data_IF_695897988143
#
_entry.id   IF_695897988143
#
_cell.length_a   1.000
_cell.length_b   1.000
_cell.length_c   1.000
_cell.angle_alpha   90.00
_cell.angle_beta   90.00
_cell.angle_gamma   90.00
#
_symmetry.space_group_name_H-M   'P 1'
#
loop_
_entity.id
_entity.type
_entity.pdbx_description
1 polymer ?
#
# COMPACT_ATOMS: atom_id res chain seq x y z
N UNK A 1 -36.10 26.16 17.15
CA UNK A 1 -34.56 25.70 16.70
C UNK A 1 -33.82 24.66 18.29
N UNK A 2 -35.27 23.73 18.33
CA UNK A 2 -34.74 22.72 19.82
C UNK A 2 -34.39 21.36 18.99
N UNK A 3 -34.79 21.21 17.87
CA UNK A 3 -34.89 19.68 17.22
C UNK A 3 -33.39 19.36 17.03
N UNK A 4 -32.29 20.16 16.38
CA UNK A 4 -30.92 20.19 16.01
C UNK A 4 -30.17 19.13 17.53
N UNK A 5 -30.63 19.51 18.41
CA UNK A 5 -29.84 19.09 19.54
C UNK A 5 -29.83 18.10 19.87
N UNK A 6 -30.49 17.29 20.09
CA UNK A 6 -31.14 15.88 20.22
C UNK A 6 -30.48 14.79 19.40
N UNK A 7 -30.77 15.76 17.88
CA UNK A 7 -29.42 14.28 16.99
C UNK A 7 -28.15 14.04 17.11
N UNK A 8 -27.51 15.20 17.73
CA UNK A 8 -26.47 15.41 17.80
C UNK A 8 -25.66 14.18 19.00
N UNK A 9 -26.48 14.32 19.88
CA UNK A 9 -25.99 13.72 21.70
C UNK A 9 -26.75 12.01 21.04
N UNK A 10 -27.57 11.82 20.18
CA UNK A 10 -27.72 9.54 19.27
C UNK A 10 -26.97 9.66 18.97
N UNK A 11 -26.16 10.63 17.91
CA UNK A 11 -24.92 10.02 16.96
C UNK A 11 -23.44 9.67 17.83
N UNK A 12 -23.31 10.35 18.90
CA UNK A 12 -22.32 10.78 19.79
C UNK A 12 -22.54 9.11 20.85
N UNK A 13 -23.72 8.93 21.02
CA UNK A 13 -24.22 7.84 22.33
C UNK A 13 -23.93 6.30 21.20
N UNK A 14 -23.72 6.25 20.11
CA UNK A 14 -24.25 5.21 19.28
C UNK A 14 -22.49 5.09 18.76
N UNK A 15 -21.94 6.06 18.75
CA UNK A 15 -20.36 6.34 18.40
C UNK A 15 -19.41 5.39 19.79
N UNK A 16 -19.83 5.66 20.93
CA UNK A 16 -19.06 5.26 22.13
C UNK A 16 -19.37 3.58 22.35
N UNK A 17 -21.01 3.01 21.71
CA UNK A 17 -20.96 1.86 21.83
C UNK A 17 -20.17 1.03 20.02
N UNK A 18 -19.96 1.76 19.27
CA UNK A 18 -19.85 1.00 18.21
C UNK A 18 -18.06 0.73 18.81
N UNK A 19 -17.49 1.91 19.31
CA UNK A 19 -16.13 1.86 19.97
C UNK A 19 -15.96 0.54 20.57
N UNK A 20 -16.39 -0.05 21.70
CA UNK A 20 -16.60 -1.02 22.58
C UNK A 20 -16.80 -2.39 21.60
N UNK A 21 -17.44 -2.62 20.15
CA UNK A 21 -18.00 -3.48 19.48
C UNK A 21 -17.13 -4.13 18.71
N UNK A 22 -15.95 -3.11 18.19
CA UNK A 22 -14.84 -3.45 17.57
C UNK A 22 -13.56 -3.82 18.16
N UNK A 23 -13.72 -3.60 19.24
CA UNK A 23 -12.61 -4.18 20.13
C UNK A 23 -12.35 -5.58 19.80
N UNK A 24 -11.94 -6.08 18.87
CA UNK A 24 -11.58 -7.64 18.68
C UNK A 24 -11.19 -8.50 20.28
N UNK A 25 -11.43 -8.85 20.57
CA UNK A 25 -10.97 -9.38 21.90
C UNK A 25 -9.77 -10.40 21.38
N UNK A 26 -8.57 -10.09 21.04
CA UNK A 26 -7.30 -10.27 20.60
C UNK A 26 -7.21 -11.53 22.02
N UNK A 27 -6.65 -13.01 21.69
CA UNK A 27 -6.24 -13.34 23.51
C UNK A 27 -4.92 -13.19 23.42
N UNK A 28 -5.06 -12.68 25.17
CA UNK A 28 -3.66 -12.24 25.68
C UNK A 28 -1.80 -13.14 25.71
N UNK A 29 -2.66 -14.53 24.88
CA UNK A 29 -1.56 -15.47 24.67
C UNK A 29 -0.72 -14.53 23.16
N UNK A 30 -1.45 -14.72 22.02
CA UNK A 30 -1.12 -14.44 20.84
C UNK A 30 0.00 -12.80 20.90
N UNK A 31 -0.88 -12.15 22.12
CA UNK A 31 0.20 -10.98 22.32
C UNK A 31 1.69 -10.85 23.14
N UNK A 32 1.68 -11.72 23.63
CA UNK A 32 2.88 -12.04 24.68
C UNK A 32 3.57 -12.94 23.46
N UNK A 33 3.35 -13.56 22.50
CA UNK A 33 3.68 -14.41 21.32
C UNK A 33 4.32 -13.40 20.25
N UNK A 34 3.78 -11.94 20.13
CA UNK A 34 4.08 -11.73 18.84
C UNK A 34 5.10 -10.46 19.66
N UNK A 35 5.01 -9.85 20.73
CA UNK A 35 5.86 -8.79 21.78
C UNK A 35 7.18 -9.18 21.89
N UNK A 36 7.61 -10.80 22.29
CA UNK A 36 8.27 -11.33 21.96
C UNK A 36 9.56 -11.46 20.66
N UNK A 37 8.94 -11.70 19.44
CA UNK A 37 9.04 -12.39 18.65
C UNK A 37 9.92 -10.99 17.38
N UNK A 38 8.63 -10.21 17.56
CA UNK A 38 9.19 -9.07 17.07
C UNK A 38 8.33 -7.61 17.47
N UNK A 39 9.49 -7.04 18.06
CA UNK A 39 8.90 -5.79 18.80
C UNK A 39 7.90 -4.44 17.90
N UNK A 40 7.03 -4.83 18.88
CA UNK A 40 5.57 -3.61 18.05
C UNK A 40 5.96 -2.19 17.47
N UNK A 41 6.77 -1.71 17.74
CA UNK A 41 7.33 -0.42 17.51
C UNK A 41 8.19 -0.91 16.01
N UNK A 42 8.75 -1.75 16.21
CA UNK A 42 9.44 -2.09 14.22
C UNK A 42 8.08 -2.33 13.45
N UNK A 43 7.15 -2.98 13.85
CA UNK A 43 6.37 -3.38 12.56
C UNK A 43 5.66 -1.86 12.43
N UNK A 44 5.29 -1.68 13.50
CA UNK A 44 4.19 0.00 13.27
C UNK A 44 4.98 1.12 12.58
N UNK A 45 6.50 1.07 13.21
CA UNK A 45 7.38 2.14 12.47
C UNK A 45 7.77 1.69 10.43
N UNK A 46 7.87 0.51 10.59
CA UNK A 46 8.53 -0.28 9.13
C UNK A 46 9.53 -0.49 9.55
N UNK A 47 10.41 -1.30 10.22
CA UNK A 47 11.70 -1.13 10.43
C UNK A 47 12.72 0.00 10.68
N UNK A 48 11.87 1.05 11.92
CA UNK A 48 12.25 2.03 12.53
C UNK A 48 12.63 3.15 11.24
N UNK A 49 11.78 2.98 10.00
CA UNK A 49 11.74 4.29 8.83
C UNK A 49 11.17 5.41 9.60
N UNK A 50 9.75 4.99 9.98
CA UNK A 50 9.46 5.78 10.74
C UNK A 50 10.09 7.02 11.77
N UNK A 51 11.25 6.34 12.17
CA UNK A 51 12.02 7.30 13.27
C UNK A 51 13.20 7.94 12.28
N UNK A 52 13.18 8.05 11.03
CA UNK A 52 13.99 8.96 9.84
C UNK A 52 13.48 10.43 10.06
N UNK A 53 14.40 11.27 10.10
CA UNK A 53 14.13 12.75 10.21
C UNK A 53 13.43 13.32 8.57
N UNK A 54 12.60 14.00 8.83
CA UNK A 54 11.35 14.20 8.02
C UNK A 54 11.12 13.25 6.88
N UNK A 55 10.07 13.56 6.57
CA UNK A 55 9.39 13.27 5.13
C UNK A 55 9.36 11.24 5.51
N UNK A 56 8.80 10.89 6.60
CA UNK A 56 8.96 9.09 6.97
C UNK A 56 8.22 8.68 5.72
N UNK A 57 6.69 9.45 5.85
CA UNK A 57 5.96 8.57 4.68
C UNK A 57 6.54 8.04 3.52
N UNK A 58 7.33 8.80 2.78
CA UNK A 58 8.34 8.75 1.78
C UNK A 58 9.37 7.97 1.74
N UNK A 59 10.08 8.02 2.68
CA UNK A 59 11.01 6.69 2.78
C UNK A 59 10.15 5.28 3.13
N UNK A 60 9.14 5.43 3.71
CA UNK A 60 8.68 4.18 3.92
C UNK A 60 7.88 3.76 2.57
N UNK A 61 7.24 4.43 1.34
CA UNK A 61 6.96 3.81 0.15
C UNK A 61 7.95 3.92 -0.73
N UNK A 62 8.84 4.69 -0.59
CA UNK A 62 10.44 4.25 -1.46
C UNK A 62 11.15 2.58 -1.38
N UNK A 63 11.36 2.47 -0.15
CA UNK A 63 11.75 1.20 0.55
C UNK A 63 10.62 0.17 0.50
N UNK A 64 9.28 0.44 -0.27
CA UNK A 64 8.25 -0.49 -0.42
C UNK A 64 8.68 -1.48 -1.92
N UNK A 65 9.19 -0.72 -2.86
CA UNK A 65 9.47 -1.04 -3.78
C UNK A 65 10.40 -2.05 -3.85
N UNK A 66 11.57 -2.11 -3.64
CA UNK A 66 12.77 -3.34 -3.52
C UNK A 66 12.42 -3.93 -2.46
N UNK A 67 11.91 -3.92 -1.44
CA UNK A 67 10.99 -4.91 -0.67
C UNK A 67 10.29 -6.12 -1.50
N UNK A 68 9.76 -5.44 -1.71
CA UNK A 68 8.36 -6.26 -2.54
C UNK A 68 9.26 -6.78 -3.99
N UNK A 69 9.68 -5.93 -4.70
CA UNK A 69 10.39 -6.68 -5.82
C UNK A 69 11.55 -7.83 -5.12
N UNK A 70 12.16 -8.25 -3.96
CA UNK A 70 12.84 -9.19 -3.33
C UNK A 70 12.00 -9.78 -2.76
N UNK A 71 10.90 -10.01 -2.50
CA UNK A 71 10.14 -10.82 -2.27
C UNK A 71 9.51 -11.89 -3.48
N UNK A 72 9.15 -10.90 -4.30
CA UNK A 72 8.80 -11.72 -5.37
C UNK A 72 9.99 -12.09 -5.82
N UNK A 73 11.11 -12.27 -5.95
CA UNK A 73 12.30 -12.86 -6.56
C UNK A 73 12.34 -13.91 -6.04
N UNK A 74 12.47 -13.87 -4.43
CA UNK A 74 12.90 -15.05 -3.95
C UNK A 74 11.20 -15.83 -3.47
N UNK A 75 10.50 -15.48 -4.28
CA UNK A 75 9.12 -16.02 -4.27
C UNK A 75 8.85 -17.05 -5.26
N UNK A 76 9.03 -16.57 -6.45
CA UNK A 76 8.39 -16.74 -7.69
C UNK A 76 9.37 -16.27 -9.12
N UNK A 77 10.76 -15.96 -8.82
CA UNK A 77 11.62 -15.68 -9.75
C UNK A 77 10.95 -14.40 -10.75
N UNK A 78 10.04 -14.38 -10.81
CA UNK A 78 9.51 -13.26 -12.11
C UNK A 78 9.10 -14.42 -13.02
N UNK A 79 8.90 -15.70 -12.78
CA UNK A 79 8.14 -16.44 -13.60
C UNK A 79 6.82 -16.17 -14.18
N UNK A 80 6.08 -15.44 -13.33
CA UNK A 80 4.32 -15.44 -14.43
C UNK A 80 4.16 -14.42 -13.62
N UNK A 81 3.29 -13.21 -14.16
CA UNK A 81 2.29 -12.12 -13.46
C UNK A 81 1.18 -12.23 -12.82
N UNK A 82 0.86 -13.60 -13.30
CA UNK A 82 -0.09 -13.73 -12.06
C UNK A 82 0.49 -14.30 -10.60
N UNK A 83 1.64 -15.18 -10.79
CA UNK A 83 1.88 -15.95 -9.44
C UNK A 83 2.94 -14.30 -8.68
N UNK A 84 3.11 -12.90 -9.66
CA UNK A 84 3.65 -12.06 -8.65
C UNK A 84 2.54 -11.15 -8.56
N UNK A 85 1.59 -11.49 -8.87
CA UNK A 85 -0.11 -10.47 -8.13
C UNK A 85 -0.13 -11.35 -6.82
N UNK A 86 -0.26 -12.94 -7.09
CA UNK A 86 -0.51 -13.05 -6.02
C UNK A 86 0.01 -13.46 -4.64
N UNK A 87 1.06 -13.61 -5.34
CA UNK A 87 2.62 -13.08 -3.96
C UNK A 87 2.60 -11.57 -3.54
N UNK A 88 1.86 -10.39 -4.16
CA UNK A 88 1.26 -9.20 -3.88
C UNK A 88 0.73 -8.96 -2.49
N UNK A 89 -0.62 -9.45 -3.55
CA UNK A 89 -1.53 -9.98 -2.65
C UNK A 89 -1.61 -10.10 -1.03
N UNK A 90 -1.25 -11.71 -1.02
CA UNK A 90 -0.93 -12.17 -0.10
C UNK A 90 0.02 -11.21 0.77
N UNK A 91 1.07 -10.70 0.62
CA UNK A 91 2.17 -9.78 1.17
C UNK A 91 1.46 -8.84 1.72
N UNK A 92 0.67 -7.92 0.84
CA UNK A 92 -0.55 -6.70 1.24
C UNK A 92 -1.82 -7.37 2.47
N UNK A 93 -1.89 -8.68 2.28
CA UNK A 93 -2.76 -9.28 3.26
C UNK A 93 -2.19 -9.52 4.80
N UNK A 94 -0.87 -10.01 4.49
CA UNK A 94 -0.15 -10.21 5.80
C UNK A 94 0.26 -9.02 6.18
N UNK A 95 0.73 -7.71 5.57
CA UNK A 95 1.09 -6.46 5.93
C UNK A 95 -0.56 -5.79 6.97
N UNK A 96 -1.49 -6.21 6.34
CA UNK A 96 -2.81 -5.65 6.88
C UNK A 96 -2.98 -5.74 8.23
N UNK A 97 -2.46 -7.20 8.42
CA UNK A 97 -2.96 -8.01 9.86
C UNK A 97 -1.66 -7.91 10.23
N UNK A 98 -0.43 -7.92 10.43
CA UNK A 98 0.43 -7.50 10.79
C UNK A 98 0.46 -5.95 11.37
N UNK A 99 0.32 -4.60 10.65
CA UNK A 99 0.00 -3.44 10.69
C UNK A 99 -0.99 -3.04 11.78
N UNK A 100 -2.31 -3.95 11.78
CA UNK A 100 -3.49 -3.27 12.53
C UNK A 100 -3.07 -4.13 14.22
N UNK A 101 -2.13 -5.57 14.26
CA UNK A 101 -1.49 -5.96 15.42
C UNK A 101 -0.26 -4.92 15.88
N UNK A 102 0.38 -4.54 15.19
CA UNK A 102 1.24 -3.59 15.35
C UNK A 102 0.88 -1.88 16.28
N UNK A 103 0.01 -1.49 15.28
CA UNK A 103 0.24 -0.32 15.82
C UNK A 103 -1.24 -0.42 17.08
N UNK A 104 -1.82 -1.05 17.15
CA UNK A 104 -2.66 -1.75 18.67
C UNK A 104 -1.60 -1.62 19.22
N UNK A 105 -1.01 -2.70 19.62
CA UNK A 105 -0.15 -2.97 20.52
C UNK A 105 0.74 -1.71 20.53
N UNK A 106 1.16 -1.08 19.87
CA UNK A 106 2.24 0.81 19.62
C UNK A 106 1.42 1.50 20.67
N UNK A 107 0.30 1.57 20.59
CA UNK A 107 -0.45 3.01 20.38
C UNK A 107 -0.84 2.44 22.38
N UNK A 108 -0.51 1.35 22.53
CA UNK A 108 -0.94 1.03 24.08
C UNK A 108 -0.12 1.18 24.57
N UNK A 109 1.70 0.92 24.56
CA UNK A 109 2.74 1.04 25.19
C UNK A 109 3.38 2.32 25.00
N UNK A 110 2.85 2.93 24.05
CA UNK A 110 3.80 3.91 23.65
C UNK A 110 2.33 5.77 24.21
N UNK A 111 2.46 6.56 25.23
CA UNK A 111 1.95 7.50 24.64
C UNK A 111 2.49 8.61 23.67
N UNK A 112 2.89 8.26 22.81
CA UNK A 112 3.94 9.45 21.84
C UNK A 112 2.67 10.25 21.50
N UNK A 113 3.08 11.34 21.28
CA UNK A 113 2.07 12.85 20.93
C UNK A 113 2.15 12.46 19.33
N UNK A 114 3.55 12.21 18.58
CA UNK A 114 4.09 11.88 17.27
C UNK A 114 3.07 10.97 16.35
N UNK A 115 2.25 11.57 16.21
CA UNK A 115 1.50 10.35 14.87
C UNK A 115 2.33 9.56 13.88
N UNK A 116 3.35 10.42 13.02
CA UNK A 116 3.87 10.24 12.11
C UNK A 116 5.39 9.11 12.02
N UNK A 117 5.15 8.95 12.77
CA UNK A 117 6.17 7.53 13.24
C UNK A 117 5.52 6.21 12.59
N UNK A 118 3.98 6.43 12.36
CA UNK A 118 3.21 5.14 12.16
C UNK A 118 3.43 5.00 10.40
N UNK A 119 4.26 4.23 9.68
CA UNK A 119 4.37 4.60 8.87
C UNK A 119 3.30 2.86 7.71
N UNK A 120 3.39 2.04 8.99
CA UNK A 120 3.04 0.67 8.18
C UNK A 120 1.99 0.56 7.37
N UNK A 121 0.90 1.50 7.77
CA UNK A 121 0.29 1.85 6.52
C UNK A 121 0.45 2.09 4.94
N UNK A 122 1.61 2.94 4.97
CA UNK A 122 2.03 3.56 3.39
C UNK A 122 2.42 2.69 3.08
N UNK A 123 3.23 1.07 3.60
CA UNK A 123 3.42 0.26 3.33
C UNK A 123 2.76 -0.62 2.40
N UNK A 124 1.63 -0.94 3.22
CA UNK A 124 0.97 -1.65 3.47
C UNK A 124 -0.13 -1.38 1.76
N UNK A 125 -0.59 0.21 1.98
CA UNK A 125 -0.82 0.49 0.98
C UNK A 125 -0.09 0.74 -0.92
N UNK A 126 0.79 1.05 -0.41
CA UNK A 126 2.12 0.82 -1.67
C UNK A 126 2.41 -0.77 -2.31
N UNK A 127 2.21 -1.65 -1.52
CA UNK A 127 2.02 -3.12 -1.86
C UNK A 127 0.69 -3.11 -1.97
N UNK A 128 -0.14 -3.14 -1.55
CA UNK A 128 -1.44 -3.67 -2.52
C UNK A 128 -1.96 -2.85 -3.48
N UNK A 129 -1.55 -1.41 -3.61
CA UNK A 129 -1.46 -0.57 -5.30
C UNK A 129 -1.03 -1.63 -6.16
N UNK A 130 0.19 -1.66 -5.81
CA UNK A 130 1.16 -2.66 -6.90
C UNK A 130 0.56 -4.18 -6.89
N UNK A 131 -0.09 -4.43 -6.26
CA UNK A 131 -0.68 -6.02 -6.19
C UNK A 131 -1.85 -5.40 -7.12
N UNK A 132 -3.07 -4.44 -7.22
CA UNK A 132 -3.94 -4.33 -7.94
C UNK A 132 -3.73 -3.51 -8.83
N UNK A 133 -2.53 -3.45 -9.81
CA UNK A 133 -1.92 -2.43 -10.65
C UNK A 133 -1.11 -3.13 -11.70
N UNK A 134 -1.10 -4.62 -11.79
CA UNK A 134 0.15 -5.21 -11.92
C UNK A 134 -0.25 -5.12 -13.82
N UNK A 135 -1.56 -5.35 -14.12
CA UNK A 135 -1.84 -4.91 -15.90
C UNK A 135 -1.30 -3.63 -16.04
N UNK A 136 -1.63 -2.40 -15.63
CA UNK A 136 -1.04 -1.15 -15.65
C UNK A 136 0.11 -0.70 -15.78
N UNK A 137 0.87 -1.47 -14.94
CA UNK A 137 2.01 -1.50 -14.65
C UNK A 137 2.96 -2.32 -15.58
N UNK A 138 2.25 -3.22 -16.32
CA UNK A 138 3.16 -3.99 -17.26
C UNK A 138 2.72 -3.29 -18.36
N UNK A 139 1.90 -2.92 -18.69
CA UNK A 139 1.71 -2.07 -20.02
C UNK A 139 3.00 -0.39 -19.90
N UNK A 140 2.87 0.11 -18.66
CA UNK A 140 3.83 1.24 -18.77
C UNK A 140 5.70 0.66 -18.72
N UNK A 141 5.86 -0.63 -18.19
CA UNK A 141 6.99 -1.45 -18.44
C UNK A 141 7.11 -1.66 -20.29
N UNK A 142 6.42 -2.31 -20.99
CA UNK A 142 6.47 -2.92 -22.40
C UNK A 142 6.91 -1.19 -23.08
N UNK A 143 6.39 -0.14 -22.59
CA UNK A 143 6.33 1.30 -22.89
C UNK A 143 7.70 2.16 -23.03
N UNK A 144 8.02 2.01 -21.62
CA UNK A 144 9.07 2.34 -21.45
C UNK A 144 10.17 1.36 -22.03
N UNK A 145 10.49 0.10 -21.99
CA UNK A 145 11.15 -0.44 -22.49
C UNK A 145 11.26 -0.09 -24.17
N UNK A 146 9.95 -0.08 -24.75
CA UNK A 146 10.69 0.14 -26.18
C UNK A 146 11.23 1.95 -26.56
N UNK A 147 10.54 2.47 -25.64
CA UNK A 147 11.16 4.42 -25.60
C UNK A 147 12.76 4.00 -25.41
N UNK A 148 13.00 3.50 -24.35
CA UNK A 148 14.40 2.91 -24.13
C UNK A 148 15.15 2.61 -24.97
N UNK A 149 14.78 1.36 -25.76
CA UNK A 149 15.48 0.52 -26.65
C UNK A 149 15.42 1.13 -27.91
N UNK A 150 14.75 2.30 -28.13
CA UNK A 150 14.77 3.43 -29.31
C UNK A 150 15.78 4.46 -29.00
N UNK A 151 16.18 4.85 -27.92
CA UNK A 151 16.76 5.94 -27.28
C UNK A 151 18.42 5.21 -27.44
N UNK A 152 18.64 3.85 -27.12
CA UNK A 152 19.67 3.23 -27.01
C UNK A 152 20.09 2.84 -28.51
N UNK A 153 19.42 1.98 -29.14
CA UNK A 153 19.77 2.00 -30.80
C UNK A 153 20.13 3.43 -31.33
N UNK A 154 19.26 4.07 -31.14
CA UNK A 154 19.99 5.57 -31.94
C UNK A 154 20.91 6.59 -31.60
N UNK A 155 20.83 6.49 -30.11
CA UNK A 155 21.79 7.70 -29.64
C UNK A 155 23.28 6.77 -28.65
N UNK A 156 22.67 6.18 -28.02
CA UNK A 156 23.86 5.74 -27.07
C UNK A 156 24.38 4.22 -26.93
N UNK A 157 24.08 3.30 -28.08
CA UNK A 157 24.58 2.08 -28.25
C UNK A 157 24.82 1.41 -27.11
N UNK A 158 23.79 1.37 -26.03
CA UNK A 158 23.87 0.71 -24.64
C UNK A 158 23.90 -0.71 -24.91
N UNK A 159 24.39 -1.44 -23.40
CA UNK A 159 24.45 -3.05 -23.10
C UNK A 159 22.80 -3.03 -22.74
N UNK A 160 22.61 -4.69 -23.20
CA UNK A 160 21.39 -4.96 -23.11
C UNK A 160 20.73 -5.16 -21.76
N UNK A 161 21.71 -5.43 -20.34
CA UNK A 161 21.50 -5.29 -19.07
C UNK A 161 21.50 -3.85 -18.62
N UNK A 162 21.78 -2.64 -19.47
CA UNK A 162 21.55 -1.26 -18.69
C UNK A 162 20.19 -0.65 -19.42
N UNK A 163 20.00 -1.41 -20.40
CA UNK A 163 18.24 -1.15 -20.96
C UNK A 163 17.16 -1.90 -20.06
N UNK A 164 17.45 -2.97 -19.62
CA UNK A 164 16.40 -3.69 -18.08
C UNK A 164 16.47 -2.94 -17.21
N UNK A 165 18.07 -2.62 -16.91
CA UNK A 165 17.71 -1.90 -15.44
C UNK A 165 17.43 -0.84 -15.25
N UNK A 166 17.27 0.37 -16.12
CA UNK A 166 16.59 1.18 -16.30
C UNK A 166 15.19 1.37 -16.49
N UNK A 167 15.06 0.45 -17.57
CA UNK A 167 13.54 0.43 -17.84
C UNK A 167 12.82 -0.10 -16.43
N UNK A 168 13.32 -0.85 -15.81
CA UNK A 168 12.47 -0.97 -14.41
C UNK A 168 12.53 -0.03 -13.66
N UNK A 169 13.59 0.22 -13.34
CA UNK A 169 13.72 1.57 -12.77
C UNK A 169 13.25 3.16 -12.67
N UNK A 170 12.75 3.17 -14.22
CA UNK A 170 12.01 4.15 -14.66
C UNK A 170 10.59 3.68 -14.37
N UNK A 171 9.80 2.53 -14.96
CA UNK A 171 8.92 2.07 -14.78
C UNK A 171 8.70 1.78 -13.09
N UNK A 172 9.10 1.16 -12.00
CA UNK A 172 9.10 0.89 -10.53
C UNK A 172 8.79 2.17 -10.06
N UNK A 173 9.10 3.88 -10.90
CA UNK A 173 9.34 4.99 -9.90
C UNK A 173 7.91 5.07 -10.29
N UNK A 174 7.03 5.17 -11.11
CA UNK A 174 5.85 5.79 -11.82
C UNK A 174 5.04 5.44 -10.94
N UNK A 175 4.66 4.03 -10.39
CA UNK A 175 3.69 3.61 -9.11
C UNK A 175 4.20 4.30 -7.73
N UNK A 176 5.22 4.34 -7.72
CA UNK A 176 5.91 5.07 -6.66
C UNK A 176 4.93 6.78 -6.12
N UNK A 177 5.04 7.32 -7.74
CA UNK A 177 5.29 9.21 -7.59
C UNK A 177 3.37 8.87 -7.77
N UNK A 178 2.59 7.84 -8.32
CA UNK A 178 1.52 7.79 -8.49
C UNK A 178 0.68 7.67 -6.80
N UNK A 179 1.61 6.90 -6.36
CA UNK A 179 0.85 6.55 -4.61
C UNK A 179 1.39 8.08 -4.14
N UNK A 180 2.35 8.00 -4.20
CA UNK A 180 2.72 9.57 -3.70
C UNK A 180 1.63 10.84 -3.62
N UNK A 181 1.49 11.04 -4.95
CA UNK A 181 0.85 11.61 -5.43
C UNK A 181 -0.95 12.21 -4.36
N UNK A 182 -1.46 10.57 -4.57
CA UNK A 182 -2.25 10.05 -3.48
C UNK A 182 -2.24 10.50 -2.16
N UNK A 183 -1.29 9.88 -1.52
CA UNK A 183 -0.92 10.38 -0.15
C UNK A 183 -0.79 11.59 0.25
N UNK A 184 -0.09 12.48 -0.60
CA UNK A 184 -0.06 13.75 -0.25
C UNK A 184 -1.05 14.49 -0.35
N UNK A 185 -2.34 14.39 -1.55
CA UNK A 185 -3.46 15.11 -1.54
C UNK A 185 -4.61 15.00 -0.41
N UNK A 186 -4.45 13.33 0.18
CA UNK A 186 -5.24 12.65 0.93
C UNK A 186 -7.12 13.37 0.64
N UNK A 187 -7.57 12.42 -0.47
CA UNK A 187 -8.49 12.24 -0.79
C UNK A 187 -9.87 11.96 -0.19
N UNK A 188 -11.06 12.88 -0.31
CA UNK A 188 -11.69 11.87 0.60
C UNK A 188 -12.27 10.37 0.29
N UNK A 189 -12.38 9.82 1.45
CA UNK A 189 -12.53 9.39 2.73
C UNK A 189 -11.25 10.15 3.48
N UNK A 190 -10.15 9.22 3.14
CA UNK A 190 -8.66 9.38 3.63
C UNK A 190 -8.28 10.37 4.37
N UNK A 191 -8.81 11.80 4.02
CA UNK A 191 -8.74 13.22 4.91
C UNK A 191 -9.59 12.73 6.17
N UNK A 192 -10.87 12.37 5.90
CA UNK A 192 -11.66 12.24 6.96
C UNK A 192 -11.16 11.25 7.88
N UNK A 193 -10.64 10.18 7.82
CA UNK A 193 -10.35 9.30 8.54
C UNK A 193 -9.22 9.22 9.36
N UNK A 194 -8.38 10.09 8.84
CA UNK A 194 -7.12 10.76 9.46
C UNK A 194 -7.50 11.31 10.31
N UNK A 195 -8.26 12.47 10.07
CA UNK A 195 -8.80 13.62 11.12
C UNK A 195 -9.58 13.11 12.51
N UNK A 196 -10.70 12.22 12.22
CA UNK A 196 -11.67 11.87 12.78
C UNK A 196 -11.48 10.34 13.76
N UNK A 197 -10.60 9.72 12.88
CA UNK A 197 -10.16 8.51 13.96
C UNK A 197 -8.99 8.15 14.24
N UNK A 198 -8.48 7.87 15.64
CA UNK A 198 -6.94 7.72 15.90
C UNK A 198 -6.49 6.42 16.37
N UNK A 199 -7.09 5.45 15.86
CA UNK A 199 -6.69 3.59 16.08
C UNK A 199 -6.15 2.93 14.78
N UNK A 200 -6.13 1.64 15.20
CA UNK A 200 -4.93 1.26 13.98
C UNK A 200 -5.83 0.99 12.92
N UNK A 201 -7.09 0.62 13.37
CA UNK A 201 -8.14 0.05 11.86
C UNK A 201 -8.46 1.40 11.02
N UNK A 202 -8.52 2.53 11.45
CA UNK A 202 -8.21 4.10 10.82
C UNK A 202 -7.29 3.96 9.76
N UNK A 203 -5.96 4.04 10.72
CA UNK A 203 -4.39 4.36 9.92
C UNK A 203 -4.56 3.12 8.70
N UNK A 204 -4.72 1.82 8.67
CA UNK A 204 -4.54 0.96 7.74
C UNK A 204 -5.97 0.97 6.70
N UNK A 205 -7.09 1.45 7.30
CA UNK A 205 -7.92 2.30 5.99
C UNK A 205 -7.64 3.45 5.44
N UNK A 206 -7.04 4.14 5.80
CA UNK A 206 -6.72 5.14 5.12
C UNK A 206 -5.56 4.58 3.76
N UNK A 207 -4.42 3.82 4.42
CA UNK A 207 -3.43 3.34 3.59
C UNK A 207 -4.03 2.49 2.27
N UNK A 208 -5.51 1.90 2.66
CA UNK A 208 -6.39 1.04 1.45
C UNK A 208 -6.58 2.09 1.12
N UNK A 209 -7.30 3.09 1.57
CA UNK A 209 -8.00 4.26 0.20
C UNK A 209 -7.42 4.61 -0.30
N UNK A 210 -6.17 4.74 -0.12
CA UNK A 210 -5.23 5.67 -0.64
C UNK A 210 -4.47 4.72 -2.27
N UNK A 211 -4.14 3.36 -1.81
CA UNK A 211 -3.85 2.22 -2.52
C UNK A 211 -5.29 1.99 -3.91
N UNK A 212 -6.55 2.29 -3.61
CA UNK A 212 -7.04 2.21 -4.58
C UNK A 212 -7.06 2.96 -5.20
N UNK A 213 -7.19 4.78 -4.55
CA UNK A 213 -7.12 5.59 -5.45
C UNK A 213 -6.03 6.08 -6.85
N UNK A 214 -4.85 5.29 -6.29
CA UNK A 214 -3.98 5.45 -7.01
C UNK A 214 -3.75 4.58 -7.91
N UNK A 215 -4.58 3.23 -7.73
CA UNK A 215 -4.64 2.29 -8.75
C UNK A 215 -5.60 2.59 -9.84
N UNK A 216 -6.63 3.37 -9.33
CA UNK A 216 -7.60 3.82 -10.03
C UNK A 216 -6.65 4.97 -11.08
N UNK A 217 -5.69 5.69 -10.36
CA UNK A 217 -5.48 6.33 -11.37
C UNK A 217 -4.58 6.34 -12.30
N UNK A 218 -3.69 5.00 -12.40
CA UNK A 218 -3.07 4.23 -12.98
C UNK A 218 -3.81 3.61 -13.98
N UNK A 219 -4.97 3.23 -13.62
CA UNK A 219 -6.10 2.31 -14.99
C UNK A 219 -6.09 3.37 -15.92
N UNK A 220 -6.59 4.34 -15.11
CA UNK A 220 -7.51 5.43 -16.02
C UNK A 220 -6.65 6.39 -16.95
N UNK A 221 -4.81 6.64 -16.46
CA UNK A 221 -3.85 7.37 -17.18
C UNK A 221 -3.35 6.12 -18.12
N UNK A 222 -3.35 4.75 -17.83
CA UNK A 222 -2.99 3.41 -19.31
C UNK A 222 -4.23 3.47 -19.69
N UNK A 223 -5.69 3.57 -19.50
CA UNK A 223 -6.58 3.39 -20.36
C UNK A 223 -6.68 4.37 -21.57
N UNK A 224 -5.74 5.75 -21.08
CA UNK A 224 -6.20 6.85 -21.63
C UNK A 224 -5.14 7.22 -22.77
N UNK A 225 -3.94 6.41 -22.54
CA UNK A 225 -2.65 6.76 -22.96
C UNK A 225 -1.95 5.64 -23.77
N UNK A 226 -2.46 4.49 -23.17
CA UNK A 226 -1.36 2.92 -24.00
C UNK A 226 -3.01 1.97 -24.05
N UNK A 227 -4.31 2.12 -24.35
CA UNK A 227 -5.23 1.71 -24.78
C UNK A 227 -5.17 0.42 -24.14
N UNK A 228 -5.34 -0.09 -22.72
CA UNK A 228 -5.60 -0.63 -21.88
C UNK A 228 -6.69 -1.43 -21.71
N UNK A 229 -7.12 -2.29 -22.27
CA UNK A 229 -8.76 -3.01 -22.72
C UNK A 229 -9.36 -3.64 -21.60
N UNK A 230 -10.17 -3.26 -20.70
CA UNK A 230 -11.10 -3.54 -19.70
C UNK A 230 -10.65 -5.48 -19.43
N UNK A 231 -11.53 -5.89 -20.86
CA UNK A 231 -11.50 -7.30 -20.71
C UNK A 231 -10.13 -8.12 -20.40
N UNK A 232 -9.21 -7.83 -20.95
CA UNK A 232 -7.43 -8.24 -20.47
C UNK A 232 -7.35 -7.96 -19.03
N UNK A 233 -7.80 -6.83 -18.31
CA UNK A 233 -7.67 -6.62 -17.05
C UNK A 233 -8.98 -7.44 -16.21
N UNK A 234 -9.93 -7.97 -16.54
CA UNK A 234 -11.17 -8.91 -16.06
C UNK A 234 -9.97 -10.23 -16.40
N UNK A 235 -9.73 -10.53 -17.30
CA UNK A 235 -9.71 -11.83 -17.37
C UNK A 235 -8.35 -12.05 -16.66
N UNK A 236 -7.18 -11.40 -16.66
CA UNK A 236 -5.73 -10.88 -15.80
C UNK A 236 -6.44 -11.47 -14.01
N UNK A 237 -7.39 -10.87 -13.64
CA UNK A 237 -7.55 -10.92 -12.06
C UNK A 237 -8.32 -12.44 -11.76
N UNK A 238 -9.43 -12.68 -12.73
CA UNK A 238 -10.23 -13.80 -13.45
C UNK A 238 -8.81 -15.21 -13.13
N UNK A 239 -7.63 -15.20 -13.64
CA UNK A 239 -6.71 -16.25 -13.51
C UNK A 239 -6.49 -15.90 -12.06
N UNK A 240 -5.61 -14.86 -11.65
CA UNK A 240 -5.13 -14.30 -10.24
C UNK A 240 -5.92 -15.25 -9.43
N UNK A 241 -6.97 -14.71 -9.32
CA UNK A 241 -7.89 -15.42 -7.98
C UNK A 241 -8.18 -17.12 -8.06
N UNK A 242 -8.32 -17.09 -9.58
CA UNK A 242 -8.62 -19.19 -9.67
C UNK A 242 -7.44 -19.38 -9.11
N UNK A 243 -5.94 -18.61 -9.06
CA UNK A 243 -4.74 -19.99 -8.41
C UNK A 243 -4.72 -19.52 -7.34
N UNK A 244 -5.45 -18.48 -6.53
CA UNK A 244 -5.34 -18.51 -4.88
C UNK A 244 -6.62 -19.12 -4.03
N UNK A 245 -7.64 -19.70 -4.72
CA UNK A 245 -8.30 -20.46 -3.86
C UNK A 245 -9.02 -21.86 -4.61
#
# INVERSE_FOLDING_TARGET
>A
MIKIKYRIYLVMSLSSHIKEVLVLSFPGFLKKLVDIIIPSRMIATFFWIGYLPEWQSHWAAFFTIPLVSLIVYFTVGFSSLVSIAQVLLITSAALLLLGLLGIYTFQKTIFSENRYEVTIHVVFGQCLMLALSVPPVTQIVAQVFLFNSFLCDRFLNCAGWFLRVSTYFVAGLIPYFTFRLIDIVKPWPSCWIERDYHNAVSNMFEGFCNAVYATLLLYLVTFMVFDLLLIDVVEFYTRVFHGLF
#
